data_IF_744415501741
#
_entry.id   IF_744415501741
#
_cell.length_a   1.000
_cell.length_b   1.000
_cell.length_c   1.000
_cell.angle_alpha   90.00
_cell.angle_beta   90.00
_cell.angle_gamma   90.00
#
_symmetry.space_group_name_H-M   'P 1'
#
loop_
_entity.id
_entity.type
_entity.pdbx_description
1 polymer ?
#
# COMPACT_ATOMS: atom_id res chain seq x y z
N UNK A 1 -24.55 -26.04 36.93
CA UNK A 1 -23.14 -26.15 36.16
C UNK A 1 -23.27 -24.42 35.52
N UNK A 2 -22.35 -23.32 36.11
CA UNK A 2 -22.76 -22.37 35.23
C UNK A 2 -21.61 -22.02 33.94
N UNK A 3 -22.22 -21.39 33.07
CA UNK A 3 -20.95 -21.79 32.19
C UNK A 3 -19.42 -21.13 32.19
N UNK A 4 -18.70 -21.41 31.50
CA UNK A 4 -17.15 -20.73 31.62
C UNK A 4 -17.48 -19.02 31.39
N UNK A 5 -17.26 -18.15 31.93
CA UNK A 5 -17.14 -16.83 31.63
C UNK A 5 -15.28 -17.36 30.92
N UNK A 6 -15.80 -16.81 29.86
CA UNK A 6 -14.49 -16.30 28.38
C UNK A 6 -14.09 -14.87 28.94
N UNK A 7 -12.59 -14.70 29.01
CA UNK A 7 -12.15 -13.47 29.47
C UNK A 7 -12.35 -12.95 28.28
N UNK A 8 -12.63 -11.60 28.82
CA UNK A 8 -13.21 -10.39 27.50
C UNK A 8 -11.31 -10.43 26.90
N UNK A 9 -11.98 -10.41 25.31
CA UNK A 9 -10.86 -10.61 24.30
C UNK A 9 -9.75 -9.35 24.40
N UNK A 10 -8.79 -9.31 25.07
CA UNK A 10 -8.16 -8.52 24.98
C UNK A 10 -7.75 -7.35 23.53
N UNK A 11 -8.48 -6.14 23.34
CA UNK A 11 -8.09 -5.67 22.17
C UNK A 11 -6.68 -5.40 21.91
N UNK A 12 -6.11 -5.61 20.43
CA UNK A 12 -5.01 -6.09 19.90
C UNK A 12 -4.13 -4.59 19.93
N UNK A 13 -2.94 -4.42 21.13
CA UNK A 13 -2.09 -3.31 21.41
C UNK A 13 -1.99 -3.12 20.08
N UNK A 14 -1.91 -1.60 19.95
CA UNK A 14 -1.10 -0.85 18.89
C UNK A 14 -0.25 -1.25 18.94
N UNK A 15 0.95 -2.04 17.84
CA UNK A 15 2.48 -2.44 17.61
C UNK A 15 3.61 -1.61 18.00
N UNK A 16 2.47 -0.47 18.36
CA UNK A 16 4.07 0.72 18.94
C UNK A 16 3.13 1.34 19.76
N UNK A 17 4.04 2.02 20.91
CA UNK A 17 3.69 2.48 21.89
C UNK A 17 4.20 4.00 21.67
N UNK A 18 2.66 5.26 21.24
CA UNK A 18 3.03 6.18 21.12
C UNK A 18 3.11 6.75 22.25
N UNK A 19 4.25 7.30 23.14
CA UNK A 19 4.56 7.59 24.08
C UNK A 19 4.45 9.51 23.37
N UNK A 20 3.79 10.46 23.06
CA UNK A 20 4.03 11.40 22.47
C UNK A 20 2.59 11.91 22.92
N UNK A 21 2.68 12.94 23.81
CA UNK A 21 1.79 14.37 24.31
C UNK A 21 0.52 14.57 23.26
N UNK A 22 -0.63 13.82 23.74
CA UNK A 22 -1.82 14.46 23.00
C UNK A 22 -1.96 15.96 22.89
N UNK A 23 -1.83 16.22 21.66
CA UNK A 23 -2.72 17.87 21.37
C UNK A 23 -3.53 17.41 20.71
N UNK A 24 -4.79 17.65 21.34
CA UNK A 24 -6.02 17.70 20.30
C UNK A 24 -6.26 18.53 19.54
N UNK A 25 -5.64 18.02 18.27
CA UNK A 25 -5.70 18.99 16.80
C UNK A 25 -7.47 18.38 16.19
N UNK A 26 -8.26 19.45 16.39
CA UNK A 26 -9.57 19.61 15.62
C UNK A 26 -9.36 19.37 14.33
N UNK A 27 -9.29 17.80 13.58
CA UNK A 27 -9.12 17.71 12.38
C UNK A 27 -10.31 18.02 11.97
N UNK A 28 -10.22 18.92 10.61
CA UNK A 28 -10.95 19.11 9.19
C UNK A 28 -10.84 17.71 8.52
N UNK A 29 -12.13 17.78 8.06
CA UNK A 29 -12.25 16.44 6.94
C UNK A 29 -11.02 16.22 6.32
N UNK A 30 -10.79 15.19 5.81
CA UNK A 30 -9.70 14.96 4.74
C UNK A 30 -10.07 15.56 3.33
N UNK A 31 -9.50 15.63 2.76
CA UNK A 31 -9.61 16.48 1.16
C UNK A 31 -10.39 14.86 0.51
N UNK A 32 -11.57 14.97 -0.65
CA UNK A 32 -12.21 13.62 -0.57
C UNK A 32 -11.49 13.19 -1.76
N UNK A 33 -10.46 14.23 -2.55
CA UNK A 33 -9.37 13.71 -3.56
C UNK A 33 -8.46 12.45 -3.13
N UNK A 34 -7.98 12.97 -2.11
CA UNK A 34 -7.20 11.70 -1.49
C UNK A 34 -7.44 10.13 -0.52
N UNK A 35 -9.15 10.44 -0.30
CA UNK A 35 -9.40 9.37 0.05
C UNK A 35 -9.92 8.17 -0.92
N UNK A 36 -10.34 9.19 -2.09
CA UNK A 36 -10.47 8.11 -3.49
C UNK A 36 -8.82 7.80 -4.13
N UNK A 37 -8.04 8.23 -4.04
CA UNK A 37 -7.02 7.90 -4.23
C UNK A 37 -6.36 7.07 -3.87
N UNK A 38 -6.12 6.89 -2.24
CA UNK A 38 -6.13 5.38 -1.26
C UNK A 38 -6.86 4.88 -1.33
N UNK A 39 -8.15 4.68 -1.59
CA UNK A 39 -8.71 3.68 -1.81
C UNK A 39 -8.53 2.82 -3.17
N UNK A 40 -8.91 3.85 -4.22
CA UNK A 40 -8.28 3.27 -5.30
C UNK A 40 -7.03 2.65 -5.67
N UNK A 41 -5.66 3.17 -4.80
CA UNK A 41 -4.29 2.25 -4.55
C UNK A 41 -4.99 1.18 -3.77
N UNK A 42 -5.68 1.33 -2.52
CA UNK A 42 -6.15 0.28 -2.17
C UNK A 42 -6.87 -1.28 -2.70
N UNK A 43 -7.85 -1.17 -3.78
CA UNK A 43 -8.61 -1.76 -4.46
C UNK A 43 -7.62 -2.22 -5.63
N UNK A 44 -6.81 -1.81 -6.49
CA UNK A 44 -5.98 -1.95 -7.45
C UNK A 44 -4.89 -3.04 -6.66
N UNK A 45 -4.81 -2.42 -5.35
CA UNK A 45 -3.14 -3.68 -4.97
C UNK A 45 -3.80 -5.18 -4.63
N UNK A 46 -4.79 -4.99 -4.41
CA UNK A 46 -5.87 -6.30 -3.89
C UNK A 46 -5.98 -6.84 -5.26
N UNK A 47 -6.82 -6.14 -6.08
CA UNK A 47 -7.01 -6.77 -7.37
C UNK A 47 -5.73 -7.43 -8.42
N UNK A 48 -4.50 -6.62 -8.34
CA UNK A 48 -3.24 -6.83 -8.94
C UNK A 48 -2.52 -7.96 -8.38
N UNK A 49 -2.92 -7.86 -7.09
CA UNK A 49 -1.95 -8.95 -6.04
C UNK A 49 -2.98 -10.28 -5.98
N UNK A 50 -4.24 -10.71 -5.64
CA UNK A 50 -4.97 -11.21 -6.08
C UNK A 50 -5.13 -12.16 -7.49
N UNK A 51 -5.12 -11.45 -8.41
CA UNK A 51 -4.89 -12.27 -10.00
C UNK A 51 -3.41 -12.73 -10.04
N UNK A 52 -2.66 -12.09 -9.21
CA UNK A 52 -0.78 -12.67 -9.04
C UNK A 52 -0.78 -13.59 -8.50
N UNK A 53 -1.84 -13.89 -7.71
CA UNK A 53 -1.61 -15.34 -6.55
C UNK A 53 -2.32 -16.51 -7.53
N UNK A 54 -3.81 -16.10 -8.04
CA UNK A 54 -4.14 -17.27 -8.43
C UNK A 54 -3.53 -17.76 -9.78
N UNK A 55 -3.38 -16.56 -10.84
CA UNK A 55 -3.42 -16.72 -12.32
C UNK A 55 -1.70 -16.50 -12.71
N UNK A 56 -0.38 -16.81 -12.05
CA UNK A 56 0.60 -15.42 -11.91
C UNK A 56 1.02 -15.61 -13.40
N UNK A 57 0.90 -16.74 -14.39
CA UNK A 57 1.29 -17.09 -15.79
C UNK A 57 0.33 -16.23 -16.54
N UNK A 58 -1.07 -16.08 -16.22
CA UNK A 58 -1.75 -15.29 -17.14
C UNK A 58 -1.71 -13.69 -17.22
N UNK A 59 -1.55 -13.26 -15.67
CA UNK A 59 -1.07 -11.94 -15.31
C UNK A 59 0.63 -11.18 -16.26
N UNK A 60 1.43 -12.22 -16.02
CA UNK A 60 2.48 -12.44 -16.49
C UNK A 60 2.51 -12.34 -18.11
N UNK A 61 1.69 -13.08 -18.60
CA UNK A 61 1.63 -13.50 -19.75
C UNK A 61 1.03 -11.98 -20.46
N UNK A 62 0.12 -11.27 -19.96
CA UNK A 62 -0.47 -9.75 -20.48
C UNK A 62 0.64 -9.07 -20.62
N UNK A 63 2.02 -9.07 -20.08
CA UNK A 63 2.94 -8.22 -20.32
C UNK A 63 4.06 -9.11 -21.01
N UNK A 64 3.63 -10.06 -21.75
CA UNK A 64 4.50 -10.91 -22.36
C UNK A 64 5.63 -11.43 -22.01
N UNK A 65 5.79 -11.53 -20.44
CA UNK A 65 6.28 -12.64 -19.60
C UNK A 65 6.07 -13.91 -19.67
N UNK A 66 6.74 -14.52 -20.09
CA UNK A 66 6.37 -15.91 -20.15
C UNK A 66 7.66 -16.48 -18.56
N UNK A 67 6.59 -16.68 -17.79
CA UNK A 67 7.32 -17.44 -16.16
C UNK A 67 7.35 -18.86 -16.40
N UNK A 68 8.56 -19.29 -15.74
CA UNK A 68 8.30 -21.15 -14.94
C UNK A 68 7.65 -21.08 -14.08
N UNK A 69 7.52 -22.58 -14.10
CA UNK A 69 7.09 -23.31 -12.81
C UNK A 69 7.74 -22.81 -11.30
N UNK A 70 8.75 -22.35 -11.46
CA UNK A 70 10.00 -21.96 -10.31
C UNK A 70 9.84 -20.49 -10.14
N UNK A 71 9.41 -19.84 -10.92
CA UNK A 71 9.14 -18.13 -10.66
C UNK A 71 7.91 -17.92 -10.80
N UNK A 72 6.81 -19.05 -11.02
CA UNK A 72 5.33 -18.23 -11.10
C UNK A 72 5.69 -18.52 -9.36
N UNK A 73 6.62 -18.57 -8.27
CA UNK A 73 6.47 -18.87 -7.01
C UNK A 73 6.87 -17.78 -6.24
N UNK A 74 7.52 -16.72 -7.04
CA UNK A 74 8.02 -15.37 -6.80
C UNK A 74 6.82 -14.54 -6.98
N UNK A 75 6.17 -14.41 -8.45
CA UNK A 75 4.95 -13.95 -8.70
C UNK A 75 3.96 -13.90 -7.44
N UNK A 76 4.13 -15.06 -6.92
CA UNK A 76 2.82 -15.39 -5.84
C UNK A 76 3.17 -14.74 -4.76
N UNK A 77 3.88 -14.80 -4.52
CA UNK A 77 4.69 -14.07 -3.17
C UNK A 77 4.78 -12.41 -3.18
N UNK A 78 4.74 -11.68 -4.65
CA UNK A 78 4.40 -10.99 -4.83
C UNK A 78 3.29 -10.42 -4.47
N UNK A 79 1.77 -10.90 -5.27
CA UNK A 79 0.45 -11.19 -4.67
C UNK A 79 0.34 -10.97 -3.48
N UNK A 80 0.40 -11.77 -2.52
CA UNK A 80 0.35 -12.00 -0.92
C UNK A 80 0.95 -10.73 -0.80
N UNK A 81 1.91 -10.08 -1.08
CA UNK A 81 2.10 -8.69 -0.77
C UNK A 81 1.61 -7.70 -1.05
N UNK A 82 1.45 -7.83 -1.93
CA UNK A 82 -0.27 -6.63 -2.89
C UNK A 82 -1.63 -6.83 -2.33
N UNK A 83 -2.14 -8.01 -1.75
CA UNK A 83 -3.13 -8.16 -1.22
C UNK A 83 -3.30 -7.63 0.56
N UNK A 84 -1.76 -7.68 1.11
CA UNK A 84 -2.00 -7.63 2.18
C UNK A 84 -1.81 -6.65 2.72
N UNK A 85 -0.64 -5.23 1.72
CA UNK A 85 -0.53 -3.69 1.72
C UNK A 85 -2.14 -2.97 0.99
N UNK A 86 -2.83 -3.86 0.46
CA UNK A 86 -3.99 -2.94 -0.08
C UNK A 86 -5.34 -3.12 0.85
N UNK A 87 -5.29 -4.24 1.66
CA UNK A 87 -6.26 -4.57 2.74
C UNK A 87 -5.82 -3.08 3.93
N UNK A 88 -4.72 -3.45 3.78
CA UNK A 88 -3.85 -2.26 5.41
C UNK A 88 -4.10 -1.15 4.68
N UNK A 89 -4.22 -0.56 3.41
CA UNK A 89 -4.39 0.72 3.01
C UNK A 89 -6.16 1.20 3.17
N UNK A 90 -6.89 0.05 2.83
CA UNK A 90 -8.21 0.56 2.99
C UNK A 90 -8.84 0.13 4.59
N UNK A 91 -8.08 -0.88 5.52
CA UNK A 91 -8.40 -0.65 6.87
C UNK A 91 -7.95 0.65 7.80
N UNK A 92 -7.00 1.33 7.33
CA UNK A 92 -6.83 2.98 8.02
C UNK A 92 -7.89 3.49 8.35
N UNK A 93 -8.51 3.09 9.19
CA UNK A 93 -9.80 4.28 9.62
C UNK A 93 -9.20 5.26 10.17
N UNK A 94 -9.72 6.56 9.09
CA UNK A 94 -9.31 7.79 9.45
C UNK A 94 -9.54 8.93 10.96
N UNK A 95 -10.07 8.01 11.55
CA UNK A 95 -10.81 8.84 12.51
C UNK A 95 -10.08 9.00 14.27
N UNK A 96 -8.93 9.12 13.96
CA UNK A 96 -7.89 9.58 14.76
C UNK A 96 -6.55 9.69 14.38
N UNK A 97 -5.72 10.97 15.07
CA UNK A 97 -4.58 11.46 15.03
C UNK A 97 -3.74 10.54 14.65
N UNK A 98 -3.94 9.39 15.52
CA UNK A 98 -2.83 7.96 15.68
C UNK A 98 -2.80 7.28 14.35
N UNK A 99 -4.01 7.05 13.91
CA UNK A 99 -4.09 6.18 12.84
C UNK A 99 -4.00 7.23 11.30
N UNK A 100 -3.77 8.32 11.65
CA UNK A 100 -2.75 9.57 10.05
C UNK A 100 -1.81 9.10 10.62
N UNK A 101 -0.72 9.08 11.36
CA UNK A 101 0.97 8.64 11.68
C UNK A 101 0.65 7.35 10.87
N UNK A 102 0.17 6.18 11.53
CA UNK A 102 -0.05 4.57 10.67
C UNK A 102 -0.44 4.64 9.62
N UNK A 103 -1.14 5.66 8.96
CA UNK A 103 -1.45 5.45 7.20
C UNK A 103 -0.66 6.32 6.24
N UNK A 104 0.15 7.38 7.41
CA UNK A 104 1.37 7.86 6.56
C UNK A 104 2.48 6.86 6.48
N UNK A 105 2.64 6.06 7.54
CA UNK A 105 3.85 4.80 7.37
C UNK A 105 3.44 3.69 6.73
N UNK A 106 2.34 3.23 6.25
CA UNK A 106 1.79 2.13 5.49
C UNK A 106 1.74 2.43 3.98
N UNK A 107 1.68 4.15 3.93
CA UNK A 107 1.70 4.76 2.60
C UNK A 107 3.37 4.99 1.91
N UNK A 108 4.31 5.10 3.28
CA UNK A 108 5.80 5.05 2.53
C UNK A 108 6.56 3.32 2.55
N UNK A 109 5.28 2.94 3.69
CA UNK A 109 6.18 1.48 3.21
C UNK A 109 5.69 0.98 1.83
N UNK A 110 4.44 1.16 1.49
CA UNK A 110 4.02 0.81 0.52
C UNK A 110 4.96 1.42 -0.97
N UNK A 111 5.09 2.44 -0.80
CA UNK A 111 5.76 3.42 -2.02
C UNK A 111 7.46 2.64 -1.81
N UNK A 112 7.67 2.73 -0.67
CA UNK A 112 9.42 1.78 -0.83
C UNK A 112 9.08 0.67 -1.91
N UNK A 113 8.42 -0.25 -1.30
CA UNK A 113 8.20 -1.46 -2.39
C UNK A 113 7.85 -1.14 -3.44
N UNK A 114 7.38 -0.42 -4.22
CA UNK A 114 7.07 -0.02 -5.54
C UNK A 114 7.91 0.18 -5.86
N UNK A 115 8.73 1.39 -5.61
CA UNK A 115 10.46 2.06 -5.55
C UNK A 115 11.55 0.92 -6.12
N UNK A 116 11.50 -0.30 -5.18
CA UNK A 116 11.96 -1.40 -5.04
C UNK A 116 11.93 -2.51 -5.94
N UNK A 117 10.69 -2.26 -6.30
CA UNK A 117 9.95 -2.98 -7.58
C UNK A 117 10.45 -2.83 -9.19
N UNK A 118 10.15 -1.05 -9.06
CA UNK A 118 10.85 -0.56 -10.61
C UNK A 118 11.96 -0.41 -10.52
N UNK A 119 12.61 -0.17 -9.93
CA UNK A 119 14.62 -0.55 -9.78
C UNK A 119 15.00 -1.73 -10.04
N UNK A 120 13.88 -2.85 -9.59
CA UNK A 120 14.16 -4.49 -9.83
C UNK A 120 14.02 -4.47 -11.52
N UNK A 121 12.94 -4.13 -12.08
CA UNK A 121 12.47 -4.04 -13.57
C UNK A 121 13.47 -3.68 -14.35
N UNK A 122 13.71 -2.07 -13.52
CA UNK A 122 15.08 -1.24 -14.33
C UNK A 122 16.50 -2.22 -15.18
N UNK A 123 16.85 -2.56 -13.64
CA UNK A 123 17.66 -3.51 -13.65
C UNK A 123 17.38 -4.12 -14.63
N UNK A 124 16.47 -5.28 -14.33
CA UNK A 124 16.57 -6.40 -15.21
C UNK A 124 16.51 -5.81 -16.74
N UNK A 125 15.96 -4.60 -17.22
CA UNK A 125 15.46 -3.99 -18.48
C UNK A 125 17.17 -3.85 -18.95
N UNK A 126 18.10 -3.22 -18.11
CA UNK A 126 19.09 -2.52 -18.22
C UNK A 126 20.11 -3.97 -18.85
N UNK A 127 20.28 -4.96 -17.82
CA UNK A 127 20.79 -5.99 -18.13
C UNK A 127 20.39 -7.37 -19.39
N UNK A 128 19.58 -6.37 -20.14
CA UNK A 128 18.94 -7.21 -21.09
C UNK A 128 18.15 -8.71 -20.55
N UNK A 129 17.77 -8.91 -19.58
CA UNK A 129 17.13 -10.02 -19.36
C UNK A 129 15.85 -9.76 -19.53
N UNK A 130 15.17 -8.51 -19.75
CA UNK A 130 13.98 -8.13 -19.80
C UNK A 130 13.69 -7.42 -21.48
N UNK A 131 12.20 -7.56 -22.37
CA UNK A 131 12.43 -6.58 -23.32
C UNK A 131 11.88 -5.41 -22.89
N UNK A 132 12.11 -4.52 -24.36
CA UNK A 132 11.65 -3.22 -23.49
C UNK A 132 10.59 -2.92 -23.27
N UNK A 133 9.37 -3.75 -24.38
CA UNK A 133 8.03 -3.62 -24.17
C UNK A 133 7.50 -4.41 -23.00
N UNK A 134 8.05 -5.28 -22.43
CA UNK A 134 7.49 -5.01 -20.65
C UNK A 134 8.15 -4.43 -19.96
N UNK A 135 9.21 -4.08 -20.01
CA UNK A 135 9.52 -3.17 -19.51
C UNK A 135 8.99 -1.77 -19.36
N UNK A 136 8.26 -1.07 -20.57
CA UNK A 136 7.73 -0.24 -20.06
C UNK A 136 6.50 -0.15 -19.90
N UNK A 137 5.86 -0.97 -20.05
CA UNK A 137 4.22 -1.23 -19.54
C UNK A 137 4.65 -1.42 -17.81
N UNK A 138 5.69 -2.42 -17.43
CA UNK A 138 5.69 -2.63 -16.10
C UNK A 138 6.01 -0.57 -15.50
N UNK A 139 7.13 -0.01 -15.87
CA UNK A 139 7.20 1.28 -15.45
C UNK A 139 5.94 2.28 -15.80
N UNK A 140 4.96 2.24 -16.71
CA UNK A 140 4.19 3.08 -16.74
C UNK A 140 2.62 2.59 -15.41
N UNK A 141 2.30 1.17 -15.40
CA UNK A 141 2.15 1.09 -14.11
C UNK A 141 2.49 1.43 -12.71
N UNK A 142 3.63 1.52 -12.39
CA UNK A 142 3.89 1.69 -11.74
C UNK A 142 4.36 3.45 -11.62
N UNK A 143 4.55 4.28 -12.14
CA UNK A 143 4.27 5.53 -12.20
C UNK A 143 3.76 5.79 -11.66
N UNK A 144 2.19 5.29 -12.32
CA UNK A 144 0.33 5.28 -11.78
C UNK A 144 0.71 5.52 -10.74
N UNK A 145 0.92 3.96 -10.05
CA UNK A 145 0.86 3.77 -8.68
C UNK A 145 1.38 4.88 -7.24
N UNK A 146 2.59 5.45 -8.33
CA UNK A 146 3.99 6.30 -7.43
C UNK A 146 2.96 8.02 -7.37
N UNK A 147 2.13 8.20 -8.46
CA UNK A 147 1.82 9.29 -8.53
C UNK A 147 0.51 9.72 -7.83
N UNK A 148 -0.47 8.77 -7.93
CA UNK A 148 -1.69 8.25 -6.75
C UNK A 148 -1.23 8.27 -5.08
N UNK A 149 -0.14 7.46 -4.77
CA UNK A 149 0.71 7.83 -3.62
C UNK A 149 0.77 8.79 -3.20
N UNK A 150 1.77 9.95 -3.80
CA UNK A 150 2.23 10.93 -3.91
C UNK A 150 1.01 12.02 -3.73
N UNK A 151 -0.03 11.75 -4.50
CA UNK A 151 -0.83 12.58 -4.40
C UNK A 151 -1.52 12.86 -2.56
N UNK A 152 -1.89 11.25 -2.19
CA UNK A 152 -2.57 10.83 -1.08
C UNK A 152 -1.50 11.09 0.02
N UNK A 153 0.17 11.33 -0.31
CA UNK A 153 1.14 12.02 0.88
C UNK A 153 0.68 13.69 1.11
N UNK A 154 0.68 14.46 0.00
CA UNK A 154 0.98 15.61 -0.16
C UNK A 154 -0.59 16.03 0.65
N UNK A 155 -1.70 15.85 0.03
CA UNK A 155 -2.70 15.71 1.03
C UNK A 155 -3.00 15.83 2.63
N UNK A 156 -2.00 15.09 2.70
CA UNK A 156 -1.47 14.74 4.71
C UNK A 156 -0.89 15.57 4.93
N UNK A 157 0.21 15.98 4.29
CA UNK A 157 1.77 17.21 4.40
C UNK A 157 0.56 18.83 4.58
N UNK A 158 0.00 19.06 3.76
CA UNK A 158 -0.96 20.37 3.87
C UNK A 158 -1.71 20.23 4.90
N UNK A 159 -2.17 19.27 5.11
CA UNK A 159 -2.98 19.41 6.63
C UNK A 159 -2.30 19.57 8.02
N UNK A 160 -1.30 19.40 7.87
CA UNK A 160 -0.42 19.00 9.25
C UNK A 160 0.24 20.46 9.53
N UNK A 161 0.19 21.12 7.84
CA UNK A 161 0.64 22.78 8.37
C UNK A 161 -0.66 23.62 8.48
N UNK A 162 -1.76 23.28 7.96
CA UNK A 162 -2.93 23.79 8.46
C UNK A 162 -2.82 24.37 9.96
N UNK A 163 -3.00 22.84 10.31
CA UNK A 163 -2.93 22.58 12.12
C UNK A 163 -2.27 23.14 12.77
N UNK A 164 -0.22 23.40 12.39
CA UNK A 164 0.63 24.12 12.93
C UNK A 164 0.34 25.75 12.90
N UNK A 165 -0.61 26.02 11.58
CA UNK A 165 -0.64 27.68 11.91
C UNK A 165 -1.80 28.23 13.03
N UNK A 166 -2.31 27.13 13.99
CA UNK A 166 -3.27 27.28 14.45
C UNK A 166 -2.96 27.82 15.94
N UNK A 167 -1.87 27.33 15.78
CA UNK A 167 -0.93 27.28 17.32
C UNK A 167 -0.60 28.11 17.50
#
# INVERSE_FOLDING_TARGET
>A
MAPPSYPNEAHPKPLFSDDLTTHKSTSEPPVQGAVCAIQALGYARIGLGAASLLAPRLICGLFRFFISNETATVVRMFGVRGVALGHLLLNADDKTLSGRAELKRMLWANFGCDMADICSIAFAVASGHMGRLPGTFLAGGAAVCVALALLGVKDVEDFQVMASKHE
#
